data_IF_790051015719
#
_entry.id   IF_790051015719
#
_cell.length_a   1.000
_cell.length_b   1.000
_cell.length_c   1.000
_cell.angle_alpha   90.00
_cell.angle_beta   90.00
_cell.angle_gamma   90.00
#
_symmetry.space_group_name_H-M   'P 1'
#
loop_
_entity.id
_entity.type
_entity.pdbx_description
1 polymer ?
#
# COMPACT_ATOMS: atom_id res chain seq x y z
N UNK A 1 -15.57 -24.91 -4.62
CA UNK A 1 -14.18 -24.93 -4.94
C UNK A 1 -13.31 -24.59 -3.82
N UNK A 2 -12.61 -25.55 -3.21
CA UNK A 2 -11.50 -24.87 -2.40
C UNK A 2 -10.38 -24.07 -3.59
N UNK A 3 -10.39 -22.97 -3.35
CA UNK A 3 -8.97 -22.14 -4.16
C UNK A 3 -8.13 -22.45 -3.26
N UNK A 4 -7.26 -22.96 -3.67
CA UNK A 4 -5.09 -23.46 -2.88
C UNK A 4 -4.67 -22.12 -2.63
N UNK A 5 -4.45 -21.96 -1.39
CA UNK A 5 -4.09 -20.33 -0.98
C UNK A 5 -2.96 -20.55 -1.33
N UNK A 6 -2.70 -19.05 -2.23
CA UNK A 6 -1.32 -18.49 -2.88
C UNK A 6 -0.36 -17.99 -2.25
N UNK A 7 0.86 -18.01 -1.75
CA UNK A 7 1.99 -17.77 -1.00
C UNK A 7 2.02 -16.34 -1.54
N UNK A 8 1.97 -15.61 -0.28
CA UNK A 8 2.50 -14.10 -0.40
C UNK A 8 3.44 -13.63 -1.08
N UNK A 9 4.66 -14.53 -1.40
CA UNK A 9 6.06 -14.04 -2.06
C UNK A 9 5.98 -15.79 -2.90
N UNK A 10 6.03 -15.45 -4.34
CA UNK A 10 6.49 -16.81 -4.99
C UNK A 10 7.61 -17.66 -4.53
N UNK A 11 7.01 -18.82 -4.72
CA UNK A 11 8.38 -20.13 -3.99
C UNK A 11 8.82 -20.66 -5.67
N UNK A 12 7.88 -20.83 -6.47
CA UNK A 12 8.71 -20.90 -8.07
C UNK A 12 9.68 -20.23 -8.52
N UNK A 13 10.55 -20.66 -9.23
CA UNK A 13 11.67 -20.11 -9.91
C UNK A 13 11.22 -20.00 -11.08
N UNK A 14 11.20 -18.26 -11.55
CA UNK A 14 11.32 -18.02 -12.96
C UNK A 14 12.37 -17.81 -13.20
N UNK A 15 12.96 -18.71 -14.67
CA UNK A 15 14.27 -18.79 -15.12
C UNK A 15 13.99 -17.85 -16.97
N UNK A 16 14.82 -17.09 -17.23
CA UNK A 16 14.87 -16.13 -18.21
C UNK A 16 14.39 -16.40 -19.43
N UNK A 17 14.20 -18.07 -19.74
CA UNK A 17 13.94 -18.33 -20.49
C UNK A 17 12.37 -18.38 -20.85
N UNK A 18 12.14 -18.24 -19.54
CA UNK A 18 10.31 -18.70 -19.61
C UNK A 18 9.43 -17.05 -19.45
N UNK A 19 10.23 -16.34 -19.49
CA UNK A 19 10.22 -14.66 -20.13
C UNK A 19 9.59 -14.08 -21.01
N UNK A 20 8.51 -13.50 -21.04
CA UNK A 20 7.95 -13.45 -22.60
C UNK A 20 7.72 -11.77 -22.29
N UNK A 21 7.63 -11.04 -22.96
CA UNK A 21 7.60 -9.40 -23.10
C UNK A 21 6.34 -9.30 -24.53
N UNK A 22 5.41 -9.02 -23.35
CA UNK A 22 4.03 -8.50 -24.01
C UNK A 22 4.22 -7.09 -24.24
N UNK A 23 2.92 -6.81 -25.46
CA UNK A 23 2.53 -5.34 -25.57
C UNK A 23 1.11 -5.88 -25.20
N UNK A 24 0.79 -4.61 -23.86
CA UNK A 24 -0.56 -4.82 -23.28
C UNK A 24 -1.07 -3.45 -23.67
N UNK A 25 -2.51 -3.33 -24.41
CA UNK A 25 -3.53 -1.85 -24.88
C UNK A 25 -4.57 -2.56 -24.08
N UNK A 26 -5.67 -1.73 -24.42
CA UNK A 26 -7.14 -1.62 -23.83
C UNK A 26 -7.35 -3.36 -24.49
N UNK A 27 -6.81 -3.68 -25.84
CA UNK A 27 -7.58 -4.79 -26.09
C UNK A 27 -6.76 -6.30 -25.35
N UNK A 28 -7.64 -7.09 -25.14
CA UNK A 28 -7.66 -8.21 -24.21
C UNK A 28 -6.51 -8.83 -25.01
N UNK A 29 -5.14 -9.57 -24.74
CA UNK A 29 -4.59 -10.38 -25.05
C UNK A 29 -4.91 -11.98 -24.72
N UNK A 30 -4.97 -12.95 -25.07
CA UNK A 30 -5.33 -14.19 -24.30
C UNK A 30 -3.33 -14.76 -24.14
N UNK A 31 -2.68 -15.53 -23.25
CA UNK A 31 -1.49 -16.42 -23.13
C UNK A 31 -2.23 -17.91 -22.70
N UNK A 32 -1.35 -18.93 -23.08
CA UNK A 32 -1.27 -20.23 -22.77
C UNK A 32 0.15 -20.56 -22.21
N UNK A 33 0.26 -21.24 -21.09
CA UNK A 33 1.63 -21.83 -20.67
C UNK A 33 1.02 -22.36 -19.55
N UNK A 34 2.26 -23.41 -19.70
CA UNK A 34 2.52 -24.42 -18.45
C UNK A 34 3.13 -23.91 -17.35
N UNK A 35 2.53 -24.27 -15.90
CA UNK A 35 3.88 -23.70 -15.01
C UNK A 35 3.87 -25.20 -13.99
N UNK A 36 4.44 -24.89 -12.85
CA UNK A 36 4.24 -25.99 -11.58
C UNK A 36 4.88 -25.35 -10.41
N UNK A 37 4.78 -25.53 -9.33
CA UNK A 37 4.92 -25.37 -8.06
C UNK A 37 6.30 -25.12 -7.81
N UNK A 38 7.29 -25.21 -9.17
CA UNK A 38 8.50 -24.82 -8.98
C UNK A 38 9.05 -24.18 -9.97
N UNK A 39 8.34 -24.08 -11.15
CA UNK A 39 8.40 -23.54 -12.34
C UNK A 39 7.57 -22.44 -12.68
N UNK A 40 8.07 -21.25 -12.61
CA UNK A 40 6.76 -19.61 -12.59
C UNK A 40 7.05 -19.48 -14.59
N UNK A 41 6.33 -18.97 -15.09
CA UNK A 41 6.08 -18.53 -16.21
C UNK A 41 5.95 -16.74 -15.44
N UNK A 42 7.20 -15.73 -16.39
CA UNK A 42 6.41 -14.80 -16.20
C UNK A 42 6.01 -13.58 -17.48
N UNK A 43 5.37 -12.69 -17.84
CA UNK A 43 5.05 -11.76 -19.09
C UNK A 43 5.56 -10.39 -18.08
N UNK A 44 6.78 -9.93 -18.81
CA UNK A 44 6.61 -8.49 -18.83
C UNK A 44 6.08 -7.56 -19.68
N UNK A 45 5.94 -6.19 -19.25
CA UNK A 45 5.42 -5.33 -20.17
C UNK A 45 5.45 -3.76 -19.54
N UNK A 46 5.32 -2.78 -20.48
CA UNK A 46 5.42 -1.24 -20.17
C UNK A 46 4.04 -1.21 -19.40
N UNK A 47 4.43 -0.10 -18.74
CA UNK A 47 3.06 0.57 -18.07
C UNK A 47 2.91 2.13 -17.38
N UNK A 48 1.98 2.77 -17.52
CA UNK A 48 2.12 4.02 -17.38
C UNK A 48 1.25 4.31 -15.64
N UNK A 49 2.11 5.27 -14.63
CA UNK A 49 1.18 5.46 -13.31
C UNK A 49 0.30 5.92 -13.81
N UNK A 50 -1.31 5.17 -13.04
CA UNK A 50 -2.34 5.03 -13.23
C UNK A 50 -2.96 4.15 -13.63
N UNK A 51 -2.61 3.53 -14.66
CA UNK A 51 -2.79 2.31 -15.94
C UNK A 51 -3.50 1.48 -14.51
N UNK A 52 -4.67 0.37 -15.09
CA UNK A 52 -5.05 -0.73 -14.55
C UNK A 52 -4.63 -1.83 -15.01
N UNK A 53 -4.44 -2.56 -14.55
CA UNK A 53 -3.68 -4.33 -15.07
C UNK A 53 -5.06 -4.83 -15.07
N UNK A 54 -5.57 -5.34 -16.00
CA UNK A 54 -7.17 -6.33 -15.90
C UNK A 54 -6.23 -7.48 -16.72
N UNK A 55 -6.76 -8.65 -15.64
CA UNK A 55 -6.30 -10.01 -16.04
C UNK A 55 -7.44 -11.29 -15.54
N UNK A 56 -7.85 -11.82 -16.40
CA UNK A 56 -8.50 -13.13 -16.04
C UNK A 56 -8.38 -14.65 -16.14
N UNK A 57 -8.77 -15.41 -15.58
CA UNK A 57 -7.95 -16.81 -15.57
C UNK A 57 -9.62 -17.69 -14.77
N UNK A 58 -9.52 -18.83 -15.33
CA UNK A 58 -10.22 -20.08 -14.55
C UNK A 58 -9.68 -20.70 -14.15
N UNK A 59 -8.20 -21.20 -14.41
CA UNK A 59 -7.11 -21.96 -13.76
C UNK A 59 -6.66 -21.95 -12.26
N UNK A 60 -6.64 -22.70 -11.39
CA UNK A 60 -6.24 -22.70 -10.24
C UNK A 60 -4.19 -22.43 -9.87
N UNK A 61 -4.15 -21.44 -10.44
CA UNK A 61 -2.70 -20.39 -10.06
C UNK A 61 -2.51 -18.89 -9.69
N UNK A 62 -1.25 -18.97 -9.12
CA UNK A 62 -1.07 -17.66 -8.41
C UNK A 62 -0.75 -16.73 -9.22
N UNK A 63 -0.78 -15.47 -8.75
CA UNK A 63 -0.03 -14.60 -9.65
C UNK A 63 0.78 -13.22 -9.37
N UNK A 64 1.41 -13.25 -9.04
CA UNK A 64 1.80 -11.91 -8.56
C UNK A 64 2.79 -10.86 -9.95
N UNK A 65 2.02 -9.76 -8.84
CA UNK A 65 2.27 -8.23 -9.88
C UNK A 65 3.65 -7.63 -9.21
N UNK A 66 4.48 -7.22 -10.39
CA UNK A 66 5.99 -7.05 -9.74
C UNK A 66 5.87 -5.54 -10.07
N UNK A 67 6.75 -4.07 -9.60
CA UNK A 67 6.66 -2.79 -10.01
C UNK A 67 8.21 -2.93 -10.91
N UNK A 68 8.42 -1.68 -11.10
CA UNK A 68 9.45 -1.48 -11.73
C UNK A 68 10.88 -1.56 -10.59
N UNK A 69 10.80 -1.39 -9.49
CA UNK A 69 11.52 -1.11 -8.74
C UNK A 69 11.45 -3.05 -7.82
N UNK A 70 11.10 -4.09 -8.45
CA UNK A 70 10.77 -5.55 -8.04
C UNK A 70 9.91 -5.32 -6.94
N UNK A 71 9.12 -4.65 -6.64
CA UNK A 71 8.04 -4.58 -5.06
C UNK A 71 6.81 -5.53 -5.68
N UNK A 72 6.16 -6.55 -5.00
CA UNK A 72 4.94 -7.05 -5.27
C UNK A 72 3.79 -5.74 -5.24
N UNK A 73 3.31 -5.86 -5.97
CA UNK A 73 1.93 -5.02 -5.43
C UNK A 73 1.04 -5.89 -5.12
N UNK A 74 0.25 -5.15 -4.35
CA UNK A 74 -1.10 -5.67 -3.36
C UNK A 74 -2.21 -5.47 -4.34
N UNK A 75 -2.36 -5.04 -5.30
CA UNK A 75 -2.90 -4.75 -6.79
C UNK A 75 -2.72 -4.72 -8.05
N UNK A 76 -3.90 -3.99 -8.67
CA UNK A 76 -3.62 -4.34 -10.25
C UNK A 76 -3.22 -2.91 -10.85
N UNK A 77 -3.86 -1.76 -9.85
CA UNK A 77 -3.09 -0.46 -10.78
C UNK A 77 -1.40 -0.17 -10.35
N UNK A 78 -0.88 0.36 -11.39
CA UNK A 78 0.32 0.54 -11.93
C UNK A 78 0.98 2.26 -10.86
N UNK A 79 1.47 1.66 -9.86
CA UNK A 79 1.89 3.24 -9.17
C UNK A 79 2.57 4.21 -9.70
N UNK A 80 3.58 3.88 -10.98
CA UNK A 80 4.89 4.65 -11.92
C UNK A 80 4.61 4.00 -13.06
N UNK A 81 5.59 4.71 -13.74
CA UNK A 81 6.37 4.45 -15.10
C UNK A 81 7.18 3.40 -15.31
N UNK A 82 7.59 2.20 -16.14
CA UNK A 82 8.54 1.83 -16.14
C UNK A 82 7.83 0.02 -16.48
N UNK A 83 8.15 -1.13 -16.25
CA UNK A 83 8.30 -2.55 -16.73
C UNK A 83 8.08 -2.99 -15.78
N UNK A 84 6.55 -3.53 -16.16
CA UNK A 84 6.38 -4.54 -14.85
C UNK A 84 6.60 -5.85 -14.93
N UNK A 85 6.86 -6.70 -14.04
CA UNK A 85 6.56 -8.68 -14.50
C UNK A 85 5.27 -8.83 -13.40
N UNK A 86 4.59 -9.72 -14.56
CA UNK A 86 3.18 -10.65 -13.90
C UNK A 86 4.06 -12.09 -13.80
N UNK A 87 3.93 -12.77 -12.88
CA UNK A 87 4.91 -13.59 -12.79
C UNK A 87 3.97 -14.97 -11.92
N UNK A 88 3.73 -16.19 -12.95
CA UNK A 88 2.59 -17.04 -12.88
C UNK A 88 3.00 -18.59 -12.06
N UNK A 89 2.51 -18.60 -11.18
CA UNK A 89 2.93 -20.31 -10.77
C UNK A 89 1.78 -21.10 -10.37
N UNK A 90 1.85 -22.80 -9.99
CA UNK A 90 0.66 -23.58 -10.02
C UNK A 90 0.96 -23.42 -8.57
N UNK A 91 -0.53 -23.33 -7.67
CA UNK A 91 0.14 -23.44 -6.15
C UNK A 91 0.30 -24.81 -6.21
N UNK A 92 0.20 -26.32 -6.51
CA UNK A 92 0.62 -27.51 -6.43
C UNK A 92 1.04 -28.05 -8.11
N UNK A 93 1.82 -29.30 -7.32
CA UNK A 93 1.97 -29.86 -8.48
C UNK A 93 2.40 -28.89 -10.30
N UNK A 94 2.07 -29.47 -11.28
CA UNK A 94 2.38 -28.89 -12.11
C UNK A 94 0.47 -28.99 -13.20
N UNK A 95 0.33 -27.83 -13.93
CA UNK A 95 -1.07 -27.37 -14.42
C UNK A 95 -0.23 -26.07 -15.72
N UNK A 96 -1.81 -26.15 -16.54
CA UNK A 96 -1.35 -25.62 -18.00
C UNK A 96 -2.67 -24.31 -17.57
N UNK A 97 -2.03 -23.46 -18.23
CA UNK A 97 -3.43 -22.40 -17.33
C UNK A 97 -3.52 -21.42 -18.66
N UNK A 98 -4.82 -20.70 -18.73
CA UNK A 98 -4.77 -19.71 -19.93
C UNK A 98 -5.20 -18.57 -18.90
N UNK A 99 -4.84 -17.42 -19.40
CA UNK A 99 -5.03 -15.94 -18.84
C UNK A 99 -5.10 -14.91 -19.73
N UNK A 100 -6.34 -14.04 -19.77
CA UNK A 100 -6.40 -13.33 -20.51
C UNK A 100 -6.02 -11.53 -20.00
N UNK A 101 -5.52 -10.64 -20.77
CA UNK A 101 -4.95 -9.64 -19.98
C UNK A 101 -4.99 -8.62 -20.81
N UNK A 102 -5.09 -7.39 -20.14
CA UNK A 102 -5.29 -6.08 -20.52
C UNK A 102 -4.94 -4.83 -19.74
N UNK A 103 -4.66 -3.79 -20.10
CA UNK A 103 -4.03 -2.70 -19.66
C UNK A 103 -5.16 -1.75 -20.05
N UNK A 104 -6.01 -1.13 -19.21
CA UNK A 104 -6.42 -0.04 -18.94
C UNK A 104 -5.75 1.65 -19.44
N UNK A 105 -6.50 2.40 -20.26
CA UNK A 105 -6.40 3.32 -20.35
C UNK A 105 -5.78 4.48 -19.40
N UNK A 106 -4.93 5.53 -19.28
CA UNK A 106 -5.28 6.70 -18.09
C UNK A 106 -7.04 6.95 -18.60
N UNK A 107 -7.40 7.42 -17.88
CA UNK A 107 -8.95 7.88 -18.14
C UNK A 107 -8.78 9.39 -18.48
N UNK A 108 -8.54 9.39 -19.99
CA UNK A 108 -8.30 10.77 -20.64
C UNK A 108 -9.54 11.72 -20.02
N UNK A 109 -8.20 12.62 -19.21
CA UNK A 109 -9.30 13.59 -18.89
C UNK A 109 -9.72 14.24 -20.64
N UNK A 110 -11.38 14.99 -20.27
CA UNK A 110 -11.66 15.28 -22.10
C UNK A 110 -10.54 16.92 -22.17
N UNK A 111 -9.79 16.59 -23.51
CA UNK A 111 -9.17 17.70 -23.89
C UNK A 111 -9.88 19.16 -24.00
N UNK A 112 -9.19 20.09 -22.83
CA UNK A 112 -9.63 21.14 -22.48
C UNK A 112 -9.58 22.19 -23.40
N UNK A 113 -10.60 22.89 -24.29
CA UNK A 113 -10.67 23.75 -25.19
C UNK A 113 -9.50 25.23 -24.76
N UNK A 114 -9.11 25.83 -25.56
CA UNK A 114 -7.74 26.95 -24.85
C UNK A 114 -9.35 28.09 -24.80
N UNK A 115 -9.23 28.23 -22.90
CA UNK A 115 -9.49 29.39 -22.26
C UNK A 115 -8.59 30.04 -21.84
N UNK A 116 -7.90 31.62 -21.31
CA UNK A 116 -7.41 32.29 -21.25
C UNK A 116 -7.58 32.21 -19.75
N UNK A 117 -6.73 33.04 -18.61
CA UNK A 117 -6.44 33.42 -17.75
C UNK A 117 -6.91 32.71 -16.61
N UNK A 118 -5.76 32.77 -15.42
CA UNK A 118 -5.69 31.86 -14.27
C UNK A 118 -6.71 32.78 -13.39
N UNK A 119 -7.53 31.39 -12.57
CA UNK A 119 -8.51 31.31 -11.68
C UNK A 119 -7.76 30.82 -10.69
N UNK A 120 -8.10 31.18 -9.14
CA UNK A 120 -7.40 30.16 -8.29
C UNK A 120 -7.92 28.51 -8.43
N UNK A 121 -6.66 27.62 -8.41
CA UNK A 121 -7.19 26.40 -8.53
C UNK A 121 -8.58 25.79 -7.38
N UNK A 122 -9.22 25.15 -8.29
CA UNK A 122 -10.81 24.51 -7.74
C UNK A 122 -9.58 23.84 -6.31
N UNK A 123 -10.28 23.89 -5.47
CA UNK A 123 -9.84 22.94 -4.15
C UNK A 123 -10.53 21.41 -4.33
N UNK A 124 -9.82 21.08 -4.83
CA UNK A 124 -9.45 19.53 -5.09
C UNK A 124 -10.32 18.57 -3.58
N UNK A 125 -11.51 18.25 -3.79
CA UNK A 125 -11.71 17.65 -2.62
C UNK A 125 -11.10 16.09 -2.14
N UNK A 126 -10.86 15.45 -1.03
CA UNK A 126 -10.27 14.40 -0.92
C UNK A 126 -11.03 13.51 -1.49
N UNK A 127 -10.52 12.40 -2.65
CA UNK A 127 -11.24 11.29 -3.08
C UNK A 127 -10.80 10.33 -2.15
N UNK A 128 -11.93 8.84 -1.96
CA UNK A 128 -11.24 7.70 -1.00
C UNK A 128 -10.08 6.68 -1.20
N UNK A 129 -9.73 6.97 -2.72
CA UNK A 129 -8.33 6.82 -3.11
C UNK A 129 -7.09 7.33 -2.62
N UNK A 130 -7.07 8.53 -2.55
CA UNK A 130 -6.25 9.49 -1.71
C UNK A 130 -6.33 9.29 -0.49
N UNK A 131 -7.23 9.20 0.11
CA UNK A 131 -7.37 8.43 1.57
C UNK A 131 -6.80 7.87 2.03
N UNK A 132 -7.31 6.55 1.54
CA UNK A 132 -6.50 5.01 1.90
C UNK A 132 -5.05 5.52 1.40
N UNK A 133 -4.27 5.84 0.27
CA UNK A 133 -3.34 5.83 0.36
C UNK A 133 -2.30 6.50 1.16
N UNK A 134 -2.88 7.77 1.79
CA UNK A 134 -2.64 8.85 3.26
C UNK A 134 -2.35 7.48 4.25
N UNK A 135 -3.47 6.91 4.09
CA UNK A 135 -3.48 5.73 5.61
C UNK A 135 -2.06 4.99 5.38
N UNK A 136 -2.14 3.91 4.28
CA UNK A 136 -0.96 3.54 3.84
C UNK A 136 0.17 3.75 3.69
N UNK A 137 0.62 4.76 3.75
CA UNK A 137 1.64 5.74 3.98
C UNK A 137 2.02 5.90 5.45
N UNK A 138 1.01 6.23 6.10
CA UNK A 138 0.97 6.33 7.45
C UNK A 138 1.47 5.40 8.62
N UNK A 139 0.98 4.20 7.75
CA UNK A 139 1.52 2.91 8.59
C UNK A 139 3.08 2.81 7.67
N UNK A 140 3.74 3.18 7.31
CA UNK A 140 5.23 3.05 6.47
C UNK A 140 5.72 4.34 7.31
N UNK A 141 5.20 5.34 7.61
CA UNK A 141 5.86 6.32 8.28
C UNK A 141 5.74 6.41 9.55
N UNK A 142 4.78 5.19 10.41
CA UNK A 142 5.03 5.21 11.86
C UNK A 142 5.80 3.88 11.87
N UNK A 143 5.77 3.03 10.93
CA UNK A 143 7.23 1.50 10.93
C UNK A 143 8.31 2.65 11.43
N UNK A 144 8.96 3.36 10.75
CA UNK A 144 10.20 3.91 10.47
C UNK A 144 10.56 5.15 11.29
N UNK A 145 8.85 5.87 12.30
CA UNK A 145 9.07 6.75 13.49
C UNK A 145 9.32 6.54 14.53
N UNK A 146 8.37 5.25 14.96
CA UNK A 146 8.20 3.87 16.36
C UNK A 146 9.22 3.35 16.01
N UNK A 147 10.26 2.41 15.22
CA UNK A 147 11.05 1.75 14.81
C UNK A 147 12.59 2.25 16.02
N UNK A 148 13.33 1.62 15.56
CA UNK A 148 15.11 1.19 16.15
C UNK A 148 15.59 2.29 16.03
N UNK A 149 15.39 2.99 15.40
CA UNK A 149 16.16 4.04 13.95
C UNK A 149 15.27 5.38 14.49
N UNK A 150 13.96 5.30 14.87
CA UNK A 150 13.11 6.40 14.96
C UNK A 150 13.28 7.55 13.93
N UNK A 151 13.44 6.97 12.85
CA UNK A 151 13.37 8.05 11.46
C UNK A 151 11.77 9.11 11.57
N UNK A 152 11.62 9.88 11.82
CA UNK A 152 10.75 10.46 11.78
C UNK A 152 10.43 11.83 11.36
N UNK A 153 11.30 11.56 9.98
CA UNK A 153 11.62 12.68 9.05
C UNK A 153 10.28 12.79 8.09
N UNK A 154 9.64 11.93 8.00
CA UNK A 154 8.57 11.88 6.90
C UNK A 154 7.13 12.23 7.70
N UNK A 155 6.93 12.53 9.26
CA UNK A 155 5.89 12.43 9.68
C UNK A 155 5.29 13.84 9.40
N UNK A 156 5.83 14.95 9.37
CA UNK A 156 5.61 16.39 8.68
C UNK A 156 4.91 15.94 7.73
N UNK A 157 5.29 15.36 7.01
CA UNK A 157 4.60 15.57 5.46
C UNK A 157 3.35 14.74 5.39
N UNK A 158 3.33 13.59 6.17
CA UNK A 158 1.82 12.96 6.10
C UNK A 158 0.87 13.19 7.72
N UNK A 159 1.18 13.81 8.44
CA UNK A 159 0.40 14.28 9.53
C UNK A 159 0.71 15.82 9.61
N UNK A 160 -0.56 15.85 10.64
CA UNK A 160 -1.02 17.51 11.47
C UNK A 160 -1.35 17.33 11.97
N UNK A 161 -1.80 18.68 12.93
CA UNK A 161 -2.80 18.32 14.19
C UNK A 161 -2.59 17.84 15.09
N UNK A 162 -3.58 17.03 15.07
CA UNK A 162 -3.74 16.23 16.98
C UNK A 162 -2.42 14.61 16.27
N UNK A 163 -2.55 14.16 15.09
CA UNK A 163 -1.63 13.24 14.95
C UNK A 163 -0.18 13.73 15.00
N UNK A 164 0.43 14.59 14.39
CA UNK A 164 1.25 15.21 13.99
C UNK A 164 1.59 15.37 15.53
N UNK A 165 1.04 15.79 16.83
CA UNK A 165 1.57 16.41 18.17
C UNK A 165 1.05 15.17 19.01
N UNK A 166 0.66 14.14 18.95
CA UNK A 166 0.64 13.06 19.28
C UNK A 166 2.22 11.78 19.68
N UNK A 167 2.59 12.32 18.07
CA UNK A 167 3.55 11.44 17.43
C UNK A 167 5.17 12.18 18.00
N UNK A 168 4.80 13.64 17.84
CA UNK A 168 6.05 14.12 18.08
C UNK A 168 6.46 15.81 19.13
N UNK A 169 5.36 16.08 19.11
CA UNK A 169 5.46 16.99 20.37
C UNK A 169 4.69 16.97 21.48
N UNK A 170 3.22 16.20 21.90
CA UNK A 170 2.86 15.91 23.14
C UNK A 170 3.83 15.70 24.07
N UNK A 171 3.62 16.39 25.58
CA UNK A 171 3.99 15.79 26.63
C UNK A 171 3.31 14.72 27.34
N UNK A 172 3.75 13.93 28.10
CA UNK A 172 2.93 12.96 28.77
C UNK A 172 4.12 12.22 30.50
N UNK A 173 3.68 13.05 31.58
CA UNK A 173 4.73 12.35 32.86
C UNK A 173 6.10 12.99 32.70
N UNK A 174 6.07 14.59 32.02
CA UNK A 174 7.12 14.99 32.22
C UNK A 174 8.07 14.91 30.87
N UNK A 175 7.85 13.49 29.83
CA UNK A 175 8.85 13.56 28.73
C UNK A 175 8.00 13.90 27.46
N UNK A 176 8.73 14.86 26.78
CA UNK A 176 8.00 15.64 25.85
C UNK A 176 8.79 14.81 24.36
N UNK A 177 7.70 15.42 23.10
CA UNK A 177 8.52 14.77 21.83
C UNK A 177 7.31 13.53 21.30
N UNK A 178 6.17 13.64 22.28
CA UNK A 178 4.80 12.22 21.57
C UNK A 178 5.60 11.01 21.82
N UNK A 179 4.88 10.02 21.04
CA UNK A 179 5.31 9.06 21.32
C UNK A 179 6.72 8.67 20.78
N UNK A 180 7.47 8.99 19.73
CA UNK A 180 8.70 8.95 19.65
C UNK A 180 9.70 9.49 21.08
N UNK A 181 9.29 10.61 21.38
CA UNK A 181 10.24 10.99 22.40
C UNK A 181 10.11 10.35 23.66
N UNK A 182 8.28 9.28 23.96
CA UNK A 182 8.74 8.79 25.06
C UNK A 182 9.42 6.87 24.79
N UNK A 183 9.36 6.73 23.16
CA UNK A 183 10.23 5.37 22.89
C UNK A 183 11.55 5.69 22.85
N UNK A 184 11.81 6.63 22.89
CA UNK A 184 13.60 7.22 23.17
C UNK A 184 13.92 7.32 24.33
N UNK A 185 12.89 7.82 24.77
CA UNK A 185 13.48 8.38 26.36
C UNK A 185 13.58 7.19 27.31
N UNK A 186 12.76 5.75 27.02
CA UNK A 186 12.57 4.48 27.60
C UNK A 186 13.53 3.68 27.08
N UNK A 187 14.46 3.80 26.07
CA UNK A 187 15.11 2.73 25.25
C UNK A 187 13.96 1.68 24.85
N UNK A 188 12.81 2.35 24.17
CA UNK A 188 12.00 1.35 23.43
C UNK A 188 11.44 1.46 22.25
N UNK A 189 10.90 0.66 21.63
CA UNK A 189 10.82 0.57 20.12
C UNK A 189 9.90 -0.43 19.52
N UNK A 190 9.22 -0.51 18.79
CA UNK A 190 8.21 -1.08 17.44
C UNK A 190 9.06 -1.99 16.84
N UNK A 191 8.50 -2.86 16.31
CA UNK A 191 9.08 -3.91 14.98
C UNK A 191 7.26 -4.27 14.93
N UNK A 192 7.31 -3.96 13.50
CA UNK A 192 6.17 -4.30 12.44
C UNK A 192 6.22 -5.28 11.72
N UNK A 193 5.73 -6.55 12.03
CA UNK A 193 5.67 -7.88 11.25
C UNK A 193 5.28 -7.48 9.77
N UNK A 194 3.86 -6.92 9.98
CA UNK A 194 3.06 -6.30 9.23
C UNK A 194 1.59 -5.27 9.86
N UNK A 195 1.29 -4.83 8.71
CA UNK A 195 0.19 -3.78 8.77
C UNK A 195 -0.52 -3.85 7.94
N UNK A 196 -1.63 -4.49 7.61
CA UNK A 196 -2.00 -4.94 6.46
C UNK A 196 -4.05 -4.00 6.81
N UNK A 197 -4.34 -2.99 5.74
CA UNK A 197 -5.63 -2.99 5.71
C UNK A 197 -6.73 -3.69 4.75
N UNK A 198 -7.77 -4.56 5.51
CA UNK A 198 -7.87 -5.41 5.29
C UNK A 198 -9.51 -5.39 4.30
N UNK A 199 -10.37 -3.63 4.64
CA UNK A 199 -11.34 -3.50 3.74
C UNK A 199 -11.33 -1.89 4.35
N UNK A 200 -11.58 -1.27 3.51
CA UNK A 200 -12.44 -0.23 4.08
C UNK A 200 -13.63 -0.25 4.68
N UNK A 201 -14.40 0.71 5.50
CA UNK A 201 -15.58 0.10 6.22
C UNK A 201 -16.35 1.44 6.34
N UNK A 202 -15.90 2.71 5.52
CA UNK A 202 -16.51 3.75 5.34
C UNK A 202 -15.62 4.82 4.74
N UNK A 203 -16.28 5.56 4.17
CA UNK A 203 -15.43 6.65 3.54
C UNK A 203 -16.59 7.86 3.68
N UNK A 204 -16.22 9.26 4.54
CA UNK A 204 -16.92 10.46 4.38
C UNK A 204 -16.39 11.74 3.51
N UNK A 205 -16.41 12.34 2.93
CA UNK A 205 -15.19 13.13 2.05
C UNK A 205 -16.05 14.65 2.84
N UNK A 206 -16.95 14.72 3.29
CA UNK A 206 -17.99 16.08 3.67
C UNK A 206 -17.45 16.86 4.38
N UNK A 207 -17.38 18.17 4.76
CA UNK A 207 -17.13 19.12 5.80
C UNK A 207 -15.51 19.26 5.69
N UNK A 208 -15.02 20.08 6.75
CA UNK A 208 -13.82 20.32 6.74
C UNK A 208 -12.75 19.41 7.43
N UNK A 209 -13.04 18.42 7.74
CA UNK A 209 -12.69 17.05 8.03
C UNK A 209 -13.24 15.83 7.66
N UNK A 210 -12.72 15.40 6.37
CA UNK A 210 -12.89 14.54 5.63
C UNK A 210 -12.88 13.30 6.53
N UNK A 211 -13.07 12.03 6.30
CA UNK A 211 -13.12 10.85 6.94
C UNK A 211 -13.00 9.66 6.46
N UNK A 212 -11.98 8.32 6.61
CA UNK A 212 -12.01 7.30 6.60
C UNK A 212 -11.86 6.37 7.68
N UNK A 213 -12.97 5.25 7.68
CA UNK A 213 -12.59 4.28 8.64
C UNK A 213 -12.16 2.94 7.93
N UNK A 214 -11.22 2.31 8.20
CA UNK A 214 -10.66 1.25 7.81
C UNK A 214 -10.66 0.04 8.75
N UNK A 215 -10.38 -1.12 8.50
CA UNK A 215 -10.61 -2.37 9.37
C UNK A 215 -8.88 -2.94 9.02
N UNK A 216 -8.08 -3.13 9.85
CA UNK A 216 -7.30 -3.57 9.82
C UNK A 216 -6.67 -4.24 10.55
N UNK A 217 -5.39 -5.18 10.45
CA UNK A 217 -4.71 -6.10 11.00
C UNK A 217 -3.04 -5.71 11.34
N UNK A 218 -2.53 -5.49 12.30
CA UNK A 218 -1.57 -5.40 12.64
C UNK A 218 -0.94 -6.41 13.74
N UNK A 219 0.21 -7.19 13.33
CA UNK A 219 1.46 -7.28 14.06
C UNK A 219 2.81 -7.07 14.51
N UNK A 220 2.74 -6.69 15.83
CA UNK A 220 3.69 -5.94 16.33
C UNK A 220 4.28 -6.69 17.71
N UNK A 221 5.73 -6.17 18.31
CA UNK A 221 5.96 -6.06 19.16
C UNK A 221 6.94 -4.85 19.65
N UNK A 222 6.91 -4.64 20.96
CA UNK A 222 7.22 -3.58 21.53
C UNK A 222 8.68 -4.23 22.24
N UNK A 223 9.83 -3.57 22.06
CA UNK A 223 11.29 -3.74 22.13
C UNK A 223 11.55 -2.73 23.58
N UNK A 224 12.46 -3.47 24.33
CA UNK A 224 12.88 -2.42 25.38
C UNK A 224 12.65 -3.23 26.58
N UNK A 225 13.97 -2.13 27.98
CA UNK A 225 13.33 -2.94 29.21
C UNK A 225 12.17 -3.44 29.67
N UNK A 226 12.13 -4.49 30.43
CA UNK A 226 11.17 -4.69 31.10
C UNK A 226 10.49 -3.53 32.40
N UNK A 227 11.72 -3.07 33.08
CA UNK A 227 11.49 -1.89 33.92
C UNK A 227 10.54 -0.55 33.42
N UNK A 228 10.37 -0.81 31.87
CA UNK A 228 9.89 0.25 31.21
C UNK A 228 9.25 0.28 30.72
N UNK A 229 8.00 -0.79 30.92
CA UNK A 229 6.92 -1.42 30.46
C UNK A 229 6.96 -1.78 28.94
N UNK A 230 8.04 -1.81 28.63
CA UNK A 230 8.43 -2.77 27.21
C UNK A 230 8.93 -3.66 27.63
N UNK A 231 9.27 -4.85 26.26
CA UNK A 231 9.66 -6.06 25.96
C UNK A 231 8.48 -7.17 25.85
N UNK A 232 7.37 -6.63 25.27
CA UNK A 232 6.39 -7.32 25.63
C UNK A 232 6.21 -8.63 24.53
N UNK A 233 5.85 -9.78 24.41
CA UNK A 233 5.40 -10.66 23.64
C UNK A 233 4.48 -10.18 22.05
N UNK A 234 5.06 -10.78 20.64
CA UNK A 234 4.26 -10.72 19.55
C UNK A 234 2.98 -10.25 20.27
N UNK A 235 1.90 -9.21 19.38
CA UNK A 235 0.66 -9.34 19.53
C UNK A 235 -0.21 -8.87 18.76
N UNK A 236 -1.01 -9.74 17.98
CA UNK A 236 -1.57 -9.26 17.13
C UNK A 236 -2.89 -8.90 17.39
N UNK A 237 -2.95 -7.69 16.93
CA UNK A 237 -4.71 -6.92 16.95
C UNK A 237 -5.39 -6.83 15.52
N UNK A 238 -6.77 -6.79 15.36
CA UNK A 238 -7.92 -6.42 14.18
C UNK A 238 -8.51 -5.31 14.71
N UNK A 239 -9.20 -4.18 14.14
CA UNK A 239 -9.57 -3.48 14.71
C UNK A 239 -9.64 -2.43 13.27
N UNK A 240 -10.86 -1.35 13.82
CA UNK A 240 -11.62 -0.44 12.85
C UNK A 240 -10.60 1.06 13.32
N UNK A 241 -10.18 1.50 12.17
CA UNK A 241 -9.45 2.99 12.69
C UNK A 241 -10.06 3.45 11.97
N UNK A 242 -10.25 4.98 12.43
CA UNK A 242 -11.27 5.93 11.84
C UNK A 242 -9.90 6.98 11.82
N UNK A 243 -9.52 7.65 10.59
CA UNK A 243 -8.43 8.87 9.83
C UNK A 243 -9.17 10.04 9.39
N UNK A 244 -9.06 11.07 10.09
CA UNK A 244 -9.56 12.73 9.63
C UNK A 244 -8.55 12.98 9.24
N UNK A 245 -9.04 13.71 7.92
CA UNK A 245 -7.48 15.04 7.24
C UNK A 245 -7.88 16.00 7.38
N UNK A 246 -7.14 16.87 7.02
CA UNK A 246 -6.83 18.25 7.00
C UNK A 246 -6.05 18.50 5.80
N UNK A 247 -6.09 20.10 5.06
CA UNK A 247 -5.54 20.40 3.89
C UNK A 247 -4.63 21.04 5.02
N UNK A 248 -3.69 21.17 4.42
CA UNK A 248 -2.07 22.09 4.79
C UNK A 248 -1.00 22.43 3.63
N UNK A 249 -1.26 23.61 3.23
CA UNK A 249 -0.37 24.09 2.64
C UNK A 249 -0.95 23.47 0.89
N UNK A 250 -2.42 23.25 1.13
CA UNK A 250 -2.95 22.64 -0.34
C UNK A 250 -2.51 21.18 -0.25
N UNK A 251 -1.92 20.63 0.39
CA UNK A 251 -1.69 18.94 0.63
C UNK A 251 -2.57 18.46 1.56
N UNK A 252 -3.39 17.34 1.67
CA UNK A 252 -3.99 16.25 2.36
C UNK A 252 -3.54 16.02 3.19
N UNK A 253 -3.33 16.05 4.86
CA UNK A 253 -2.58 15.22 5.52
C UNK A 253 -3.52 14.39 6.67
N UNK A 254 -3.21 13.63 7.64
CA UNK A 254 -4.23 12.97 8.38
C UNK A 254 -3.89 14.09 9.80
N UNK A 255 -5.02 14.11 10.02
CA UNK A 255 -4.92 15.00 11.39
C UNK A 255 -5.16 14.91 12.48
N UNK A 256 -5.76 13.22 12.75
CA UNK A 256 -6.07 13.08 13.84
C UNK A 256 -6.83 11.32 13.41
N UNK A 257 -6.22 10.50 14.93
CA UNK A 257 -6.80 8.65 14.59
C UNK A 257 -7.77 8.73 15.48
N UNK A 258 -8.76 7.80 15.98
CA UNK A 258 -9.08 6.91 16.90
C UNK A 258 -8.74 5.82 17.30
#
# INVERSE_FOLDING_TARGET
>A
QKTSECPQKPTAILMAENLENVNLTTETITKSNQVSATKAVGYTFKGKSGQNLSYNTDDDICVWLYSPDNQILQGTKLPEDGKYLLQIAAPKGSKTFKIDMSLGTLASSPTPTPRLSPSPSPSHDLTQDEAEKLVKRWYEVKRQAFGSSFDDSLVKQYATGELYSNTLEKCNDGICGGTVGWLRSKGCYYTYDFSNINRIVSFDPSGSSPSITVNVTEQLTLHGPRSAGCGTPTQTYQKNVTYWFKKESGNWKISNRN
#
